data_IF_969157431503
#
_entry.id   IF_969157431503
#
_cell.length_a   1.000
_cell.length_b   1.000
_cell.length_c   1.000
_cell.angle_alpha   90.00
_cell.angle_beta   90.00
_cell.angle_gamma   90.00
#
_symmetry.space_group_name_H-M   'P 1'
#
loop_
_entity.id
_entity.type
_entity.pdbx_description
1 polymer ?
#
# COMPACT_ATOMS: atom_id res chain seq x y z
N UNK A 1 -17.69 -20.21 -3.32
CA UNK A 1 -16.37 -19.92 -2.89
C UNK A 1 -16.50 -18.70 -1.85
N UNK A 2 -16.67 -18.67 -0.68
CA UNK A 2 -16.75 -17.28 -0.40
C UNK A 2 -15.96 -16.06 -0.02
N UNK A 3 -16.47 -14.72 -0.88
CA UNK A 3 -15.25 -13.92 -0.67
C UNK A 3 -14.28 -13.37 0.49
N UNK A 4 -14.44 -13.67 1.83
CA UNK A 4 -13.23 -14.12 2.82
C UNK A 4 -12.15 -14.77 2.62
N UNK A 5 -12.48 -16.59 2.22
CA UNK A 5 -11.47 -17.49 2.38
C UNK A 5 -10.29 -17.10 1.60
N UNK A 6 -10.41 -16.32 0.52
CA UNK A 6 -8.79 -16.23 -0.37
C UNK A 6 -7.91 -14.66 0.46
N UNK A 7 -8.63 -14.03 1.45
CA UNK A 7 -7.98 -13.30 2.26
C UNK A 7 -6.67 -13.97 3.10
N UNK A 8 -7.83 -15.11 4.21
CA UNK A 8 -7.10 -15.85 4.76
C UNK A 8 -5.95 -16.28 4.11
N UNK A 9 -6.38 -16.97 3.12
CA UNK A 9 -5.35 -18.12 2.47
C UNK A 9 -4.22 -16.95 2.23
N UNK A 10 -4.45 -16.11 1.48
CA UNK A 10 -3.00 -15.22 1.06
C UNK A 10 -2.41 -15.02 2.70
N UNK A 11 -2.93 -14.10 3.38
CA UNK A 11 -1.89 -14.16 4.76
C UNK A 11 -1.42 -14.90 5.44
N UNK A 12 -2.04 -16.49 5.11
CA UNK A 12 -1.43 -17.84 5.93
C UNK A 12 0.04 -17.98 5.37
N UNK A 13 -0.42 -18.16 3.91
CA UNK A 13 1.33 -17.96 3.12
C UNK A 13 1.70 -16.98 3.49
N UNK A 14 1.66 -15.86 3.44
CA UNK A 14 2.70 -15.34 3.88
C UNK A 14 3.55 -15.20 5.18
N UNK A 15 2.59 -15.84 6.28
CA UNK A 15 2.94 -15.95 7.28
C UNK A 15 4.19 -17.57 7.74
N UNK A 16 3.70 -18.40 6.71
CA UNK A 16 4.25 -19.19 6.69
C UNK A 16 5.61 -19.44 5.32
N UNK A 17 5.63 -18.70 4.81
CA UNK A 17 6.73 -18.52 3.93
C UNK A 17 7.59 -17.89 4.50
N UNK A 18 7.29 -16.96 5.20
CA UNK A 18 8.51 -15.83 5.71
C UNK A 18 8.53 -14.65 4.92
N UNK A 19 7.70 -14.12 4.20
CA UNK A 19 7.38 -13.41 3.25
C UNK A 19 7.21 -12.11 4.02
N UNK A 20 6.43 -11.69 5.19
CA UNK A 20 6.18 -11.07 5.72
C UNK A 20 7.29 -10.47 7.16
N UNK A 21 7.59 -8.82 6.87
CA UNK A 21 8.39 -8.47 7.91
C UNK A 21 8.14 -9.02 9.07
N UNK A 22 9.41 -8.43 10.34
CA UNK A 22 9.25 -8.77 11.30
C UNK A 22 7.68 -8.61 12.46
N UNK A 23 7.04 -7.78 11.97
CA UNK A 23 5.51 -8.06 12.76
C UNK A 23 4.47 -8.44 12.72
N UNK A 24 4.56 -9.84 13.76
CA UNK A 24 3.91 -10.76 13.67
C UNK A 24 3.04 -10.82 14.76
N UNK A 25 1.97 -11.51 14.80
CA UNK A 25 1.22 -11.92 13.86
C UNK A 25 0.84 -11.10 12.69
N UNK A 26 0.74 -11.63 11.28
CA UNK A 26 0.76 -11.05 10.14
C UNK A 26 -0.74 -10.71 10.12
N UNK A 27 -1.79 -11.61 10.96
CA UNK A 27 -2.99 -11.12 10.29
C UNK A 27 -3.47 -9.94 11.06
N UNK A 28 -4.85 -9.49 10.24
CA UNK A 28 -5.38 -8.09 11.01
C UNK A 28 -4.65 -6.65 10.56
N UNK A 29 -3.90 -6.87 9.59
CA UNK A 29 -2.53 -5.74 9.63
C UNK A 29 -2.48 -5.90 7.37
N UNK A 30 -2.05 -4.57 7.39
CA UNK A 30 -1.32 -4.81 5.97
C UNK A 30 0.47 -4.99 5.91
N UNK A 31 0.47 -6.55 5.40
CA UNK A 31 1.65 -7.34 5.53
C UNK A 31 3.06 -5.71 4.49
N UNK A 32 3.50 -5.69 5.51
CA UNK A 32 5.44 -5.39 4.93
C UNK A 32 5.75 -6.77 4.34
N UNK A 33 5.63 -7.12 3.12
CA UNK A 33 6.04 -8.44 2.98
C UNK A 33 7.35 -7.67 2.08
N UNK A 34 8.19 -8.72 1.53
CA UNK A 34 9.63 -8.75 0.77
C UNK A 34 9.49 -8.99 -0.74
N UNK A 35 9.70 -7.48 -1.42
CA UNK A 35 9.28 -7.47 -2.32
C UNK A 35 8.46 -5.36 -2.55
N UNK A 36 7.68 -5.37 -1.44
CA UNK A 36 7.13 -4.15 -1.54
C UNK A 36 7.39 -3.04 -2.24
N UNK A 37 9.07 -2.94 -2.11
CA UNK A 37 9.31 -1.82 -3.21
C UNK A 37 9.45 -2.10 -4.58
N UNK A 38 9.74 -3.58 -4.76
CA UNK A 38 9.47 -3.74 -6.30
C UNK A 38 8.21 -4.11 -6.76
N UNK A 39 6.83 -3.94 -6.09
CA UNK A 39 5.56 -4.45 -5.89
C UNK A 39 5.46 -2.44 -6.27
N UNK A 40 5.63 -1.59 -5.74
CA UNK A 40 5.50 -0.41 -5.97
C UNK A 40 5.89 0.22 -6.94
N UNK A 41 6.77 -0.06 -7.60
CA UNK A 41 7.49 0.39 -8.92
C UNK A 41 6.46 -0.17 -10.27
N UNK A 42 5.77 -1.02 -10.24
CA UNK A 42 4.83 -1.14 -11.04
C UNK A 42 3.63 -0.11 -11.07
N UNK A 43 3.48 0.79 -10.34
CA UNK A 43 2.70 1.45 -10.00
C UNK A 43 2.72 2.53 -11.34
N UNK A 44 3.94 2.82 -11.90
CA UNK A 44 4.71 3.82 -12.45
C UNK A 44 4.26 3.11 -13.64
N UNK A 45 3.95 1.33 -13.82
CA UNK A 45 3.61 1.12 -15.65
C UNK A 45 2.18 1.46 -15.78
N UNK A 46 1.25 2.09 -14.63
CA UNK A 46 -0.22 1.49 -15.40
C UNK A 46 -0.50 3.36 -15.21
N UNK A 47 -1.68 3.04 -16.51
CA UNK A 47 -1.88 4.02 -17.61
C UNK A 47 -3.09 4.98 -16.61
N UNK A 48 -3.74 4.54 -15.79
CA UNK A 48 -4.73 5.16 -15.07
C UNK A 48 -3.94 5.87 -13.89
N UNK A 49 -2.85 5.00 -12.97
CA UNK A 49 -1.58 5.83 -12.29
C UNK A 49 -1.16 7.15 -12.55
N UNK A 50 -0.63 7.34 -14.10
CA UNK A 50 -0.21 8.18 -14.74
C UNK A 50 -1.39 9.22 -15.16
N UNK A 51 -2.27 9.24 -15.32
CA UNK A 51 -3.73 9.52 -15.65
C UNK A 51 -4.34 10.04 -14.40
N UNK A 52 -4.40 9.66 -13.20
CA UNK A 52 -4.90 10.08 -11.43
C UNK A 52 -3.97 11.50 -11.48
N UNK A 53 -5.03 12.95 -11.33
CA UNK A 53 -4.81 13.90 -10.58
C UNK A 53 -4.46 13.86 -9.21
N UNK A 54 -4.58 12.95 -8.31
CA UNK A 54 -4.90 12.73 -6.92
C UNK A 54 -4.72 11.23 -6.57
N UNK A 55 -3.97 10.79 -5.93
CA UNK A 55 -3.95 9.69 -5.79
C UNK A 55 -3.59 9.46 -3.83
N UNK A 56 -4.71 8.51 -3.22
CA UNK A 56 -4.73 8.19 -1.57
C UNK A 56 -4.13 6.99 -1.49
N UNK A 57 -2.73 7.68 -0.02
CA UNK A 57 -1.87 6.51 0.08
C UNK A 57 -1.94 6.87 1.44
N UNK A 58 -1.74 5.77 2.25
CA UNK A 58 -1.69 5.67 3.81
C UNK A 58 -0.23 6.01 4.33
N UNK A 59 0.07 6.36 5.53
CA UNK A 59 1.13 7.13 5.62
C UNK A 59 1.84 5.80 7.04
N UNK A 60 1.30 5.12 6.21
CA UNK A 60 2.11 3.43 7.27
C UNK A 60 3.20 2.68 6.22
N UNK A 61 4.04 2.45 7.31
CA UNK A 61 5.56 1.45 6.97
C UNK A 61 5.29 0.63 5.66
N UNK A 62 4.32 0.15 5.69
CA UNK A 62 3.99 -1.15 4.32
C UNK A 62 3.84 -0.25 3.15
N UNK A 63 3.23 1.01 3.12
CA UNK A 63 2.78 2.02 1.90
C UNK A 63 4.05 3.15 1.73
N UNK A 64 4.96 2.74 2.75
CA UNK A 64 6.16 4.47 2.22
C UNK A 64 6.82 4.16 1.73
N UNK A 65 6.82 3.47 0.08
CA UNK A 65 7.91 3.34 -0.91
C UNK A 65 6.74 3.18 -1.88
N UNK A 66 5.55 2.75 -1.69
CA UNK A 66 4.08 3.62 -2.81
C UNK A 66 4.29 5.11 -2.61
N UNK A 67 4.30 5.40 -1.55
CA UNK A 67 4.33 7.15 -0.69
C UNK A 67 5.63 7.47 -1.71
N UNK A 68 6.58 6.82 -1.39
CA UNK A 68 7.66 8.02 -2.17
C UNK A 68 7.78 8.30 -3.72
N UNK A 69 6.91 6.92 -4.43
CA UNK A 69 6.83 7.12 -5.82
C UNK A 69 5.86 8.47 -6.44
N UNK A 70 5.07 8.82 -5.29
CA UNK A 70 4.16 9.33 -5.51
C UNK A 70 4.44 11.00 -4.78
N UNK A 71 4.83 11.12 -4.02
CA UNK A 71 5.23 12.50 -3.75
C UNK A 71 5.66 13.55 -4.65
N UNK A 72 5.91 13.46 -6.10
CA UNK A 72 6.65 14.33 -7.16
C UNK A 72 5.80 14.60 -8.21
N UNK A 73 4.86 13.53 -8.06
CA UNK A 73 3.94 13.46 -9.47
C UNK A 73 2.58 13.76 -9.16
N UNK A 74 1.82 13.68 -8.09
CA UNK A 74 0.22 13.46 -7.84
C UNK A 74 -0.25 14.07 -6.46
N UNK A 75 -1.02 15.13 -6.36
CA UNK A 75 -1.31 15.14 -5.35
C UNK A 75 -2.08 13.97 -4.27
N UNK A 76 -1.47 13.70 -3.06
CA UNK A 76 -1.93 13.04 -1.86
C UNK A 76 -3.39 13.74 -0.78
N UNK A 77 -4.21 12.79 -0.98
CA UNK A 77 -5.26 12.82 -0.19
C UNK A 77 -4.98 11.97 1.23
N UNK A 78 -5.37 12.58 2.29
CA UNK A 78 -5.53 11.66 3.25
C UNK A 78 -6.67 10.95 3.57
N UNK A 79 -6.90 9.86 4.53
CA UNK A 79 -8.10 8.78 4.42
C UNK A 79 -8.60 9.56 5.58
N UNK A 80 -10.37 9.55 4.96
CA UNK A 80 -11.33 9.82 5.51
C UNK A 80 -11.37 9.52 6.92
N UNK A 81 -10.83 10.60 8.27
CA UNK A 81 -11.43 10.34 9.68
C UNK A 81 -10.24 10.77 10.51
N UNK A 82 -8.89 11.22 9.43
CA UNK A 82 -8.04 12.06 9.88
C UNK A 82 -8.26 13.41 10.36
N UNK A 83 -7.95 14.42 10.89
CA UNK A 83 -8.25 15.87 10.68
C UNK A 83 -7.76 16.59 10.04
N UNK A 84 -7.59 17.21 8.58
CA UNK A 84 -6.41 17.86 8.20
C UNK A 84 -6.40 17.44 6.83
N UNK A 85 -6.50 18.55 5.50
CA UNK A 85 -6.14 18.68 4.24
C UNK A 85 -5.50 17.88 3.01
N UNK A 86 -5.82 18.36 2.22
CA UNK A 86 -4.99 17.70 0.73
C UNK A 86 -3.61 18.24 0.96
N UNK A 87 -2.70 17.11 0.69
CA UNK A 87 -1.22 17.51 0.39
C UNK A 87 -1.03 17.64 -1.07
N UNK A 88 -1.01 18.91 -1.80
CA UNK A 88 0.12 19.27 -2.70
C UNK A 88 0.92 19.50 -2.84
N UNK A 89 2.34 18.80 -3.10
CA UNK A 89 3.62 18.95 -3.38
C UNK A 89 3.58 20.61 -4.19
N UNK A 90 4.55 21.19 -3.82
CA UNK A 90 4.58 22.50 -4.95
C UNK A 90 4.85 22.00 -6.18
#
# INVERSE_FOLDING_TARGET
MGCGQWYEKAWDYLEASGLSDFLRPVHRRIPHFKGASHAATRLLGLQEFKAAKTVKINPDAPQKNAQFLITWRHCMVKQCGFSGGIFTSP
#
